data_IF_448902925259
#
_entry.id   IF_448902925259
#
_cell.length_a   1.000
_cell.length_b   1.000
_cell.length_c   1.000
_cell.angle_alpha   90.00
_cell.angle_beta   90.00
_cell.angle_gamma   90.00
#
_symmetry.space_group_name_H-M   'P 1'
#
loop_
_entity.id
_entity.type
_entity.pdbx_description
1 polymer ?
#
# COMPACT_ATOMS: atom_id res chain seq x y z
N UNK A 1 18.11 8.38 22.89
CA UNK A 1 17.84 7.94 22.65
C UNK A 1 17.14 7.57 21.50
N UNK A 2 16.40 7.53 21.37
CA UNK A 2 16.25 7.29 20.81
C UNK A 2 15.57 7.15 20.23
N UNK A 3 15.04 6.83 20.24
CA UNK A 3 14.54 6.67 19.65
C UNK A 3 14.47 7.47 18.26
N UNK A 4 14.34 7.39 18.09
CA UNK A 4 14.50 8.11 16.67
C UNK A 4 13.62 7.09 15.94
N UNK A 5 12.93 5.92 16.22
CA UNK A 5 12.71 5.12 15.17
C UNK A 5 11.38 5.62 14.42
N UNK A 6 11.74 5.65 13.53
CA UNK A 6 10.30 6.23 12.70
C UNK A 6 9.67 4.85 11.86
N UNK A 7 8.66 5.04 12.00
CA UNK A 7 7.76 4.20 11.94
C UNK A 7 7.41 4.35 10.33
N UNK A 8 7.28 2.90 9.47
CA UNK A 8 7.09 3.06 8.39
C UNK A 8 5.85 3.53 7.82
N UNK A 9 5.42 4.81 6.73
CA UNK A 9 3.98 5.00 6.79
C UNK A 9 4.11 3.99 5.56
N UNK A 10 2.30 3.37 5.67
CA UNK A 10 1.71 2.75 4.87
C UNK A 10 0.54 3.54 4.60
N UNK A 11 0.51 3.72 3.13
CA UNK A 11 -0.68 4.64 2.29
C UNK A 11 -1.56 2.89 1.82
N UNK A 12 -3.06 3.56 2.25
CA UNK A 12 -3.92 2.21 2.14
C UNK A 12 -5.41 2.92 1.10
N UNK A 13 -4.78 2.53 -0.55
CA UNK A 13 -6.00 3.37 -1.03
C UNK A 13 -6.94 2.21 -1.54
N UNK A 14 -8.23 2.54 -0.99
CA UNK A 14 -9.36 1.26 -0.76
C UNK A 14 -10.46 1.79 -0.53
N UNK A 15 -11.83 2.16 -0.88
CA UNK A 15 -12.60 2.93 -0.73
C UNK A 15 -13.63 2.03 0.12
N UNK A 16 -13.36 0.59 -0.23
CA UNK A 16 -14.65 -0.39 0.66
C UNK A 16 -14.30 -0.39 2.45
N UNK A 17 -14.98 0.51 3.18
CA UNK A 17 -14.98 0.91 4.66
C UNK A 17 -14.58 0.04 5.53
N UNK A 18 -15.41 -1.45 5.72
CA UNK A 18 -14.54 -2.49 6.89
C UNK A 18 -13.61 -3.09 6.18
N UNK A 19 -12.99 -3.01 4.97
CA UNK A 19 -11.74 -3.04 4.73
C UNK A 19 -11.01 -2.65 5.11
N UNK A 20 -10.83 -1.26 4.59
CA UNK A 20 -10.02 -0.12 4.87
C UNK A 20 -9.59 0.02 6.56
N UNK A 21 -10.44 -0.12 7.28
CA UNK A 21 -10.40 0.13 8.46
C UNK A 21 -9.66 -1.29 9.45
N UNK A 22 -10.14 -2.50 8.52
CA UNK A 22 -9.22 -3.60 9.13
C UNK A 22 -7.73 -3.57 8.31
N UNK A 23 -7.70 -2.75 7.72
CA UNK A 23 -6.49 -3.38 6.84
C UNK A 23 -5.56 -2.18 8.31
N UNK A 24 -6.01 -1.18 8.28
CA UNK A 24 -5.57 0.56 8.65
C UNK A 24 -5.04 -0.19 10.44
N UNK A 25 -6.43 -0.60 11.08
CA UNK A 25 -5.89 -0.76 12.49
C UNK A 25 -5.52 -2.24 12.44
N UNK A 26 -4.77 -3.06 11.39
CA UNK A 26 -4.07 -4.19 11.71
C UNK A 26 -2.82 -3.85 11.35
N UNK A 27 -2.25 -2.97 10.49
CA UNK A 27 -0.81 -2.26 10.42
C UNK A 27 -0.48 -1.45 11.64
N UNK A 28 -1.53 -0.53 12.04
CA UNK A 28 -0.96 0.43 13.18
C UNK A 28 -0.95 -0.55 14.79
N UNK A 29 -0.97 -2.04 14.55
CA UNK A 29 -1.31 -2.27 15.36
C UNK A 29 0.51 -3.35 15.21
N UNK A 30 1.07 -3.24 14.03
CA UNK A 30 2.01 -4.18 13.91
C UNK A 30 3.38 -2.73 14.63
N UNK A 31 4.56 -3.66 15.78
CA UNK A 31 5.54 -2.47 15.59
C UNK A 31 6.15 -2.05 14.45
N UNK A 32 6.38 -0.82 14.47
CA UNK A 32 7.20 -0.05 13.58
C UNK A 32 6.09 0.37 12.00
N UNK A 33 4.92 0.50 12.29
CA UNK A 33 4.12 1.01 11.22
C UNK A 33 3.19 1.75 11.66
N UNK A 34 2.96 2.70 10.47
CA UNK A 34 1.66 3.21 10.91
C UNK A 34 0.76 3.53 9.43
N UNK A 35 -0.63 3.54 9.73
CA UNK A 35 -1.37 3.21 8.05
C UNK A 35 -2.19 4.68 7.82
N UNK A 36 -2.56 5.16 6.67
CA UNK A 36 -2.96 6.33 6.37
C UNK A 36 -3.91 5.71 5.42
N UNK A 37 -5.67 5.67 5.40
CA UNK A 37 -6.64 5.21 4.55
C UNK A 37 -7.22 6.38 3.46
N UNK A 38 -6.79 6.18 2.21
CA UNK A 38 -7.75 7.16 1.37
C UNK A 38 -8.34 6.39 0.73
N UNK A 39 -9.57 6.91 0.26
CA UNK A 39 -10.75 6.00 0.09
C UNK A 39 -10.96 6.94 -1.74
N UNK A 40 -10.25 7.73 -2.06
CA UNK A 40 -10.21 8.21 -3.61
C UNK A 40 -8.82 8.74 -4.52
N UNK A 41 -9.17 7.12 -5.16
CA UNK A 41 -7.41 7.18 -6.08
C UNK A 41 -7.27 8.63 -6.09
N UNK A 42 -8.36 9.56 -6.65
CA UNK A 42 -7.12 11.03 -7.06
C UNK A 42 -6.58 11.40 -6.05
N UNK A 43 -6.97 11.14 -4.91
CA UNK A 43 -6.18 11.73 -3.66
C UNK A 43 -4.84 10.79 -2.95
N UNK A 44 -4.71 9.54 -3.71
CA UNK A 44 -3.79 8.65 -3.49
C UNK A 44 -2.44 9.44 -3.37
N UNK A 45 -2.15 9.65 -4.56
CA UNK A 45 -0.52 10.95 -4.94
C UNK A 45 0.00 11.64 -3.94
N UNK A 46 -1.50 12.70 -3.85
CA UNK A 46 -1.00 13.57 -2.59
C UNK A 46 -0.64 13.10 -1.53
N UNK A 47 -1.72 12.36 -0.97
CA UNK A 47 -1.23 11.95 0.60
C UNK A 47 -0.07 10.88 0.90
N UNK A 48 0.05 10.34 -0.60
CA UNK A 48 1.29 9.51 -0.45
C UNK A 48 3.05 10.58 -0.33
N UNK A 49 2.66 11.97 -1.42
CA UNK A 49 3.61 12.48 -1.27
C UNK A 49 3.33 13.34 0.38
N UNK A 50 2.28 13.69 1.40
CA UNK A 50 2.74 14.22 2.14
C UNK A 50 3.28 13.74 3.37
N UNK A 51 2.39 12.12 3.33
CA UNK A 51 3.11 11.78 4.53
C UNK A 51 4.60 10.58 4.48
N UNK A 52 5.61 11.09 3.21
CA UNK A 52 6.28 10.01 2.87
C UNK A 52 5.69 8.86 3.00
N UNK A 53 5.19 8.08 2.46
CA UNK A 53 4.61 7.15 2.35
C UNK A 53 6.16 5.88 2.14
N UNK A 54 6.09 5.01 2.86
CA UNK A 54 7.45 3.79 2.10
C UNK A 54 6.44 2.73 1.76
N UNK A 55 4.97 2.47 1.53
CA UNK A 55 4.25 1.52 0.94
C UNK A 55 2.96 2.34 0.73
N UNK A 56 2.91 1.54 -0.30
CA UNK A 56 0.91 1.68 -0.79
C UNK A 56 0.58 0.44 -1.37
N UNK A 57 -0.26 -0.11 -0.06
CA UNK A 57 -1.25 -1.18 -0.78
C UNK A 57 -2.66 0.05 -1.18
N UNK A 58 -3.00 -0.98 -2.32
CA UNK A 58 -4.07 -0.15 -3.05
C UNK A 58 -4.98 -1.22 -3.88
N UNK A 59 -6.29 -1.05 -4.03
CA UNK A 59 -7.27 -1.54 -4.71
C UNK A 59 -7.43 -1.07 -5.88
N UNK A 60 -7.99 -1.92 -6.86
CA UNK A 60 -8.09 -1.33 -8.31
C UNK A 60 -9.20 -0.63 -8.39
N UNK A 61 -10.46 -1.24 -8.17
CA UNK A 61 -11.65 -0.32 -8.05
C UNK A 61 -11.88 0.75 -7.12
N UNK A 62 -11.87 1.95 -7.37
CA UNK A 62 -12.09 3.29 -6.46
C UNK A 62 -12.50 4.08 -7.08
N UNK A 63 -13.36 5.11 -6.73
CA UNK A 63 -13.70 6.25 -7.58
C UNK A 63 -12.15 7.40 -7.47
N UNK A 64 -12.57 8.32 -8.59
CA UNK A 64 -11.80 8.96 -9.09
C UNK A 64 -10.26 8.60 -10.13
N UNK A 65 -9.72 7.86 -9.37
CA UNK A 65 -8.60 7.34 -10.42
C UNK A 65 -8.48 5.71 -9.81
N UNK A 66 -8.54 5.05 -10.81
CA UNK A 66 -8.34 3.43 -10.69
C UNK A 66 -6.91 2.97 -10.15
N UNK A 67 -6.89 2.07 -9.63
CA UNK A 67 -5.35 1.29 -8.80
C UNK A 67 -4.32 1.36 -9.82
N UNK A 68 -4.70 1.03 -11.30
CA UNK A 68 -3.70 1.13 -12.32
C UNK A 68 -3.65 2.47 -12.56
N UNK A 69 -4.43 3.59 -13.06
CA UNK A 69 -3.60 4.52 -13.36
C UNK A 69 -2.97 5.19 -12.09
N UNK A 70 -3.22 5.36 -10.62
CA UNK A 70 -2.66 5.44 -9.74
C UNK A 70 -1.49 5.32 -9.76
N UNK A 71 -1.22 3.52 -10.12
CA UNK A 71 0.44 3.32 -10.12
C UNK A 71 0.83 3.75 -11.40
N UNK A 72 0.40 4.11 -12.26
CA UNK A 72 1.07 4.55 -13.49
C UNK A 72 1.37 6.05 -13.20
N UNK A 73 1.03 6.68 -12.64
CA UNK A 73 1.39 8.26 -12.26
C UNK A 73 2.15 8.00 -10.79
N UNK A 74 2.93 6.92 -10.14
CA UNK A 74 3.52 6.92 -9.20
C UNK A 74 4.98 6.08 -9.91
N UNK A 75 5.04 5.68 -10.75
CA UNK A 75 6.06 5.30 -11.17
C UNK A 75 6.60 6.45 -12.71
N UNK A 76 5.49 7.81 -13.02
CA UNK A 76 6.10 8.30 -13.71
C UNK A 76 6.47 9.17 -12.49
N UNK A 77 6.68 9.57 -11.38
CA UNK A 77 6.78 10.63 -10.56
C UNK A 77 7.85 10.31 -9.65
N UNK A 78 9.34 11.43 -10.18
CA UNK A 78 10.96 10.77 -9.92
C UNK A 78 10.80 10.99 -8.49
N UNK A 79 10.04 11.31 -7.64
CA UNK A 79 9.88 11.42 -6.49
C UNK A 79 10.02 10.04 -5.41
N UNK A 80 8.46 9.97 -6.49
CA UNK A 80 7.96 8.46 -5.25
C UNK A 80 7.91 7.20 -6.24
N UNK A 81 8.59 6.88 -7.67
CA UNK A 81 8.58 6.00 -8.26
C UNK A 81 9.15 4.79 -7.92
N UNK A 82 10.15 4.88 -7.13
CA UNK A 82 10.41 3.27 -6.61
C UNK A 82 9.81 3.27 -5.16
N UNK A 83 8.49 3.58 -4.72
CA UNK A 83 8.04 3.14 -3.69
C UNK A 83 7.48 1.93 -3.65
N UNK A 84 7.36 0.49 -3.36
CA UNK A 84 6.46 -0.54 -3.71
C UNK A 84 5.32 -0.19 -3.34
N UNK A 85 4.38 -1.24 -4.38
CA UNK A 85 2.87 -1.09 -4.30
C UNK A 85 2.72 -2.43 -4.38
N UNK A 86 1.46 -2.95 -3.38
CA UNK A 86 0.98 -4.10 -3.07
C UNK A 86 -0.51 -3.63 -3.73
N UNK A 87 -1.09 -4.60 -4.16
CA UNK A 87 -2.51 -4.82 -4.96
C UNK A 87 -2.76 -5.35 -4.24
N UNK A 88 -4.47 -5.47 -4.05
CA UNK A 88 -5.16 -5.95 -3.41
C UNK A 88 -6.02 -5.89 -3.63
N UNK A 89 -7.05 -7.04 -4.50
CA UNK A 89 -8.20 -6.74 -5.15
C UNK A 89 -8.98 -8.02 -5.53
N UNK A 90 -10.21 -7.68 -5.50
CA UNK A 90 -10.60 -9.41 -5.78
C UNK A 90 -11.54 -9.42 -6.88
N UNK A 91 -11.08 -9.07 -8.38
CA UNK A 91 -11.48 -9.58 -9.44
C UNK A 91 -9.63 -9.76 -9.89
N UNK A 92 -8.16 -10.57 -9.55
CA UNK A 92 -7.72 -10.85 -10.03
C UNK A 92 -6.92 -11.18 -11.26
N UNK A 93 -7.91 -12.56 -11.61
CA UNK A 93 -7.64 -12.77 -12.93
C UNK A 93 -7.98 -12.09 -14.24
N UNK A 94 -9.03 -11.60 -13.86
CA UNK A 94 -9.67 -10.13 -15.02
C UNK A 94 -8.78 -9.30 -15.22
N UNK A 95 -7.59 -8.91 -14.24
CA UNK A 95 -6.33 -8.19 -15.24
C UNK A 95 -5.27 -8.68 -14.91
N UNK A 96 -5.12 -9.97 -15.29
CA UNK A 96 -3.73 -10.63 -15.68
C UNK A 96 -3.21 -9.58 -16.72
N UNK A 97 -3.97 -9.35 -17.77
CA UNK A 97 -2.80 -8.33 -18.69
C UNK A 97 -2.33 -7.19 -18.35
N UNK A 98 -3.15 -6.39 -17.54
CA UNK A 98 -2.73 -5.56 -16.92
C UNK A 98 -1.84 -5.08 -15.80
N UNK A 99 -1.83 -6.19 -14.99
CA UNK A 99 -0.87 -6.80 -13.86
C UNK A 99 0.70 -6.80 -15.38
N UNK A 100 0.43 -7.56 -16.17
CA UNK A 100 1.50 -7.88 -16.69
C UNK A 100 2.41 -7.19 -17.51
N UNK A 101 1.35 -6.36 -18.05
CA UNK A 101 2.01 -5.09 -18.98
C UNK A 101 2.74 -4.02 -17.80
N UNK A 102 2.80 -4.28 -16.75
CA UNK A 102 3.20 -3.48 -15.86
C UNK A 102 4.31 -4.06 -14.88
N UNK A 103 4.75 -5.16 -15.43
CA UNK A 103 5.13 -6.04 -14.51
C UNK A 103 5.14 -6.09 -12.90
N UNK A 104 4.23 -5.98 -12.65
CA UNK A 104 3.07 -6.08 -11.23
C UNK A 104 3.29 -7.46 -10.80
N UNK A 105 3.93 -7.50 -9.85
CA UNK A 105 3.87 -9.28 -8.73
C UNK A 105 3.39 -9.36 -7.58
N UNK A 106 3.29 -8.71 -6.90
CA UNK A 106 3.14 -7.94 -5.37
C UNK A 106 1.02 -7.56 -6.05
N UNK A 107 0.75 -8.91 -5.71
CA UNK A 107 -0.90 -8.81 -5.58
C UNK A 107 -1.58 -9.99 -4.45
N UNK A 108 -2.12 -9.74 -3.69
CA UNK A 108 -2.89 -10.14 -2.87
C UNK A 108 -4.38 -10.03 -3.70
N UNK A 109 -4.97 -11.20 -3.61
CA UNK A 109 -6.72 -11.67 -4.05
C UNK A 109 -7.52 -11.46 -2.83
N UNK A 110 -8.60 -10.88 -3.18
CA UNK A 110 -9.69 -10.56 -2.10
C UNK A 110 -10.61 -12.43 -1.77
N UNK A 111 -10.96 -13.08 -1.24
CA UNK A 111 -10.78 -12.48 -0.07
C UNK A 111 -9.04 -13.08 0.48
N UNK A 112 -8.65 -12.10 1.67
CA UNK A 112 -7.46 -12.45 1.82
C UNK A 112 -7.57 -13.11 3.24
N UNK A 113 -6.02 -13.93 3.42
CA UNK A 113 -5.57 -13.86 5.24
C UNK A 113 -4.93 -12.77 5.27
N UNK A 114 -5.33 -12.66 6.47
CA UNK A 114 -4.65 -11.46 7.18
C UNK A 114 -3.58 -11.22 7.28
N UNK A 115 -2.66 -12.49 7.97
CA UNK A 115 -1.44 -13.03 7.94
C UNK A 115 -0.93 -12.76 7.38
N UNK A 116 -1.12 -13.20 5.98
CA UNK A 116 -0.27 -13.26 4.64
C UNK A 116 -0.18 -11.83 4.55
N UNK A 117 -1.30 -11.04 4.24
CA UNK A 117 -1.28 -9.40 4.00
C UNK A 117 -0.19 -9.09 5.07
N UNK A 118 -0.10 -9.34 6.62
CA UNK A 118 1.06 -8.47 7.24
C UNK A 118 2.40 -8.85 6.53
N UNK A 119 2.37 -10.11 6.64
CA UNK A 119 3.82 -10.45 6.04
C UNK A 119 4.09 -10.24 4.96
N UNK A 120 3.66 -9.79 3.66
CA UNK A 120 3.80 -9.08 2.32
C UNK A 120 4.35 -7.70 2.91
N UNK A 121 3.57 -7.00 3.27
CA UNK A 121 4.14 -5.51 3.92
C UNK A 121 5.60 -5.55 4.55
N UNK A 122 5.33 -6.38 5.62
CA UNK A 122 6.86 -6.91 6.35
C UNK A 122 8.07 -7.04 5.20
N UNK A 123 7.35 -7.90 4.74
CA UNK A 123 8.91 -7.89 3.19
C UNK A 123 9.01 -6.79 2.17
N UNK A 124 7.81 -6.43 1.71
CA UNK A 124 7.99 -5.08 0.47
C UNK A 124 8.64 -3.75 1.73
N UNK A 125 8.29 -3.73 2.87
CA UNK A 125 8.81 -2.58 3.60
C UNK A 125 9.05 -2.99 4.94
N UNK A 126 9.98 -3.59 5.22
CA UNK A 126 10.63 -3.62 6.60
C UNK A 126 10.83 -2.52 7.63
N UNK A 127 10.81 -3.03 8.56
CA UNK A 127 10.50 -2.23 10.02
C UNK A 127 12.06 -2.09 9.81
N UNK A 128 12.41 -0.75 10.71
CA UNK A 128 13.52 -0.23 10.80
C UNK A 128 13.69 -1.08 12.04
N UNK A 129 15.19 -1.49 11.70
CA UNK A 129 15.51 -2.69 13.31
C UNK A 129 15.90 -1.52 13.97
N UNK A 130 15.94 -0.52 13.88
CA UNK A 130 15.55 0.56 14.67
C UNK A 130 16.86 0.77 16.33
N UNK A 131 18.12 0.01 15.58
CA UNK A 131 18.60 0.50 16.61
C UNK A 131 18.66 -0.93 17.56
N UNK A 132 18.15 -1.79 17.05
CA UNK A 132 18.56 -2.70 17.41
C UNK A 132 19.80 -3.68 16.94
N UNK A 133 19.99 -2.73 16.57
CA UNK A 133 21.40 -3.19 16.43
C UNK A 133 21.81 -3.10 17.09
#
# INVERSE_FOLDING_TARGET
>A
MTEDRRKKVVVIGEDDEPIATLLRDSINDEDGYQAVVVSDGALVIETVRQVHADLLILDIMMPGLNGFEVFDRVRADTDIRDMPVLFVSAATTQYDSDFAQRGIKDVISKPFDLNDLLEQVRVLCPADAGGQS
#
